data_IF_352198857253
#
_entry.id   IF_352198857253
#
_cell.length_a   1.000
_cell.length_b   1.000
_cell.length_c   1.000
_cell.angle_alpha   90.00
_cell.angle_beta   90.00
_cell.angle_gamma   90.00
#
_symmetry.space_group_name_H-M   'P 1'
#
loop_
_entity.id
_entity.type
_entity.pdbx_description
1 polymer ?
#
# COMPACT_ATOMS: atom_id res chain seq x y z
N UNK A 1 -27.46 10.58 10.68
CA UNK A 1 -26.42 10.51 10.02
C UNK A 1 -26.63 9.40 9.18
N UNK A 2 -25.78 9.71 8.20
CA UNK A 2 -25.62 8.22 7.47
C UNK A 2 -23.86 8.32 7.01
N UNK A 3 -24.44 6.94 7.03
CA UNK A 3 -22.96 6.30 6.85
C UNK A 3 -22.10 6.61 5.30
N UNK A 4 -20.77 7.60 5.80
CA UNK A 4 -20.08 8.09 5.04
C UNK A 4 -19.99 6.95 3.60
N UNK A 5 -19.69 7.85 2.56
CA UNK A 5 -19.04 6.46 1.36
C UNK A 5 -18.13 5.94 1.69
N UNK A 6 -16.62 6.42 1.69
CA UNK A 6 -15.49 6.61 2.10
C UNK A 6 -15.00 5.39 3.08
N UNK A 7 -16.02 5.39 3.71
CA UNK A 7 -15.55 4.03 5.14
C UNK A 7 -15.85 2.78 4.43
N UNK A 8 -16.62 3.24 3.27
CA UNK A 8 -16.97 1.61 2.36
C UNK A 8 -15.50 1.23 1.45
N UNK A 9 -14.42 2.27 1.74
CA UNK A 9 -13.29 2.32 0.62
C UNK A 9 -12.25 1.96 1.83
N UNK A 10 -12.45 1.79 3.23
CA UNK A 10 -11.54 1.36 4.02
C UNK A 10 -11.41 0.34 3.73
N UNK A 11 -9.30 0.39 3.97
CA UNK A 11 -8.34 -0.94 4.01
C UNK A 11 -7.75 -1.21 5.60
N UNK A 12 -7.42 -2.41 5.83
CA UNK A 12 -6.67 -2.61 7.20
C UNK A 12 -5.56 -3.13 7.30
N UNK A 13 -4.40 -2.51 8.09
CA UNK A 13 -3.32 -3.08 7.93
C UNK A 13 -3.28 -3.36 9.98
N UNK A 14 -3.38 -4.54 10.37
CA UNK A 14 -2.83 -5.38 11.71
C UNK A 14 -1.45 -5.06 11.46
N UNK A 15 -0.94 -4.42 12.71
CA UNK A 15 0.40 -4.66 13.57
C UNK A 15 0.55 -5.69 13.78
N UNK A 16 2.18 -6.00 13.70
CA UNK A 16 2.31 -7.45 14.35
C UNK A 16 2.05 -7.56 15.73
N UNK A 17 1.82 -8.43 16.46
CA UNK A 17 1.56 -8.39 18.15
C UNK A 17 3.47 -8.21 18.38
N UNK A 18 3.54 -7.57 19.62
CA UNK A 18 4.80 -7.28 19.99
C UNK A 18 5.36 -9.17 20.52
N UNK A 19 6.63 -9.14 20.86
CA UNK A 19 6.81 -10.91 21.99
C UNK A 19 5.85 -11.48 22.58
N UNK A 20 5.69 -10.58 23.79
CA UNK A 20 4.75 -10.94 24.64
C UNK A 20 2.99 -10.07 24.39
N UNK A 21 2.70 -10.35 23.42
CA UNK A 21 1.41 -10.08 23.28
C UNK A 21 0.58 -11.41 22.55
N UNK A 22 -0.47 -12.06 23.20
CA UNK A 22 -0.84 -13.06 22.41
C UNK A 22 -1.69 -13.10 20.96
N UNK A 23 -1.03 -13.69 20.05
CA UNK A 23 -1.99 -13.94 18.65
C UNK A 23 -3.00 -13.47 18.69
N UNK A 24 -3.90 -12.38 17.87
CA UNK A 24 -5.19 -11.97 17.93
C UNK A 24 -6.50 -13.48 17.07
N UNK A 25 -7.45 -13.54 17.83
CA UNK A 25 -8.23 -14.48 17.57
C UNK A 25 -8.93 -13.82 16.55
N UNK A 26 -8.36 -13.64 15.15
CA UNK A 26 -9.75 -12.77 14.27
C UNK A 26 -10.96 -13.49 13.52
N UNK A 27 -11.13 -14.84 14.02
CA UNK A 27 -12.06 -15.90 13.92
C UNK A 27 -13.46 -15.13 14.46
N UNK A 28 -13.20 -14.92 15.55
CA UNK A 28 -14.40 -14.08 16.61
C UNK A 28 -15.03 -12.79 16.48
N UNK A 29 -16.00 -12.76 16.97
CA UNK A 29 -16.50 -11.33 16.31
C UNK A 29 -15.60 -10.07 17.34
N UNK A 30 -15.23 -9.08 16.86
CA UNK A 30 -14.71 -7.96 16.99
C UNK A 30 -14.88 -6.23 16.64
N UNK A 31 -15.03 -4.91 17.24
CA UNK A 31 -14.72 -4.04 16.58
C UNK A 31 -13.70 -3.15 16.57
N UNK A 32 -13.70 -2.64 15.57
CA UNK A 32 -12.85 -1.70 14.79
C UNK A 32 -13.07 -0.09 15.14
N UNK A 33 -12.60 0.66 16.46
CA UNK A 33 -12.27 1.80 16.43
C UNK A 33 -11.19 2.69 16.30
N UNK A 34 -11.76 3.73 16.25
CA UNK A 34 -11.10 5.06 16.14
C UNK A 34 -11.29 6.27 17.00
N UNK A 35 -10.13 6.88 17.42
CA UNK A 35 -10.88 8.17 17.78
C UNK A 35 -9.64 9.63 16.74
N UNK A 36 -9.44 9.17 16.01
CA UNK A 36 -8.73 10.20 14.95
C UNK A 36 -10.07 11.07 14.63
N UNK A 37 -9.56 12.23 14.15
CA UNK A 37 -10.88 13.26 13.46
C UNK A 37 -11.89 13.94 14.13
N UNK A 38 -12.00 13.65 15.08
CA UNK A 38 -13.80 13.37 15.88
C UNK A 38 -14.56 14.25 15.31
N UNK A 39 -15.17 13.96 14.66
CA UNK A 39 -16.45 14.69 14.05
C UNK A 39 -16.37 15.13 12.94
N UNK A 40 -15.29 13.88 12.25
CA UNK A 40 -15.10 14.07 10.93
C UNK A 40 -14.04 15.37 10.67
N UNK A 41 -13.74 16.02 11.81
CA UNK A 41 -13.09 17.67 11.69
C UNK A 41 -11.05 17.17 11.54
N UNK A 42 -10.78 17.80 10.76
CA UNK A 42 -9.31 17.56 10.31
C UNK A 42 -8.20 17.85 11.63
N UNK A 43 -8.13 17.26 12.57
CA UNK A 43 -7.04 17.22 13.84
C UNK A 43 -5.88 17.16 13.45
N UNK A 44 -5.38 17.98 14.31
CA UNK A 44 -3.86 18.25 14.83
C UNK A 44 -3.12 16.83 15.01
N UNK A 45 -1.91 16.40 14.59
CA UNK A 45 -1.00 14.73 14.60
C UNK A 45 -1.16 15.05 15.98
N UNK A 46 -0.89 16.14 17.11
CA UNK A 46 -0.80 15.58 18.51
C UNK A 46 -2.26 15.31 18.96
N UNK A 47 -3.26 16.13 18.45
CA UNK A 47 -4.92 16.05 19.09
C UNK A 47 -5.07 14.54 19.05
N UNK A 48 -5.07 14.23 17.61
CA UNK A 48 -5.04 12.75 17.13
C UNK A 48 -4.25 11.55 18.18
N UNK A 49 -3.28 11.87 18.56
CA UNK A 49 -2.16 11.14 19.18
C UNK A 49 -2.85 10.78 20.97
N UNK A 50 -2.92 12.22 21.25
CA UNK A 50 -3.45 12.03 22.56
C UNK A 50 -5.10 11.22 22.75
N UNK A 51 -5.65 11.92 21.65
CA UNK A 51 -7.45 11.15 21.90
C UNK A 51 -6.85 9.41 21.62
N UNK A 52 -6.38 9.16 20.62
CA UNK A 52 -5.87 7.20 19.98
C UNK A 52 -5.23 6.71 21.82
N UNK A 53 -4.61 7.26 22.14
CA UNK A 53 -3.83 7.34 23.58
C UNK A 53 -5.07 7.20 25.00
N UNK A 54 -6.19 8.04 24.42
CA UNK A 54 -7.76 8.14 26.05
C UNK A 54 -7.91 6.61 25.49
N UNK A 55 -8.34 6.63 24.26
CA UNK A 55 -9.28 5.50 23.88
C UNK A 55 -8.57 3.97 24.00
N UNK A 56 -7.13 4.07 23.94
CA UNK A 56 -6.49 2.64 24.47
C UNK A 56 -6.29 2.65 26.00
N UNK A 57 -6.61 3.80 26.52
CA UNK A 57 -6.61 3.73 28.07
C UNK A 57 -8.08 3.10 28.49
N UNK A 58 -8.87 3.95 27.98
CA UNK A 58 -10.30 3.05 28.27
C UNK A 58 -10.61 1.48 27.97
N UNK A 59 -10.13 1.00 26.54
CA UNK A 59 -10.28 -0.09 26.59
C UNK A 59 -9.07 -0.54 27.51
N UNK A 60 -9.03 -0.65 27.82
CA UNK A 60 -7.58 -1.37 28.70
C UNK A 60 -8.37 -1.21 30.47
N UNK A 61 -9.07 -0.30 30.87
CA UNK A 61 -10.00 -0.17 32.24
C UNK A 61 -11.23 -1.30 31.80
N UNK A 62 -11.32 -1.25 30.71
CA UNK A 62 -12.70 -2.27 30.35
C UNK A 62 -11.99 -3.38 30.42
N UNK A 63 -11.08 -3.65 30.99
CA UNK A 63 -10.07 -5.33 30.38
C UNK A 63 -10.63 -5.65 28.97
N UNK A 64 -10.38 -5.25 27.74
CA UNK A 64 -11.00 -5.73 27.16
C UNK A 64 -9.54 -6.14 25.99
N UNK A 65 -9.37 -7.24 25.18
CA UNK A 65 -8.38 -7.49 24.50
C UNK A 65 -8.57 -6.93 23.29
N UNK A 66 -7.72 -5.86 22.83
CA UNK A 66 -7.23 -5.05 21.93
C UNK A 66 -6.15 -5.16 21.23
N UNK A 67 -6.18 -4.99 19.93
CA UNK A 67 -5.08 -5.26 18.64
C UNK A 67 -4.94 -3.77 18.05
N UNK A 68 -3.85 -3.37 18.10
CA UNK A 68 -3.23 -2.13 16.91
C UNK A 68 -3.63 -2.85 16.11
N UNK A 69 -4.50 -1.74 14.83
CA UNK A 69 -4.77 -1.80 13.75
C UNK A 69 -4.52 -0.77 12.82
N UNK A 70 -4.21 0.14 11.85
CA UNK A 70 -4.29 1.08 11.05
C UNK A 70 -5.13 0.71 9.70
N UNK A 71 -6.69 1.86 10.28
CA UNK A 71 -7.61 1.78 8.88
C UNK A 71 -7.30 2.94 8.18
N UNK A 72 -6.98 2.71 6.56
CA UNK A 72 -6.08 3.28 5.67
C UNK A 72 -7.41 3.61 4.79
N UNK A 73 -7.40 4.67 4.14
CA UNK A 73 -8.20 4.72 2.47
C UNK A 73 -7.54 4.24 1.38
N UNK A 74 -8.56 3.53 0.84
CA UNK A 74 -8.15 3.10 -0.59
C UNK A 74 -6.97 3.61 -1.52
N UNK A 75 -6.52 4.78 -1.31
CA UNK A 75 -5.32 5.57 -2.17
C UNK A 75 -5.04 5.63 -1.25
N UNK A 76 -4.30 5.20 -0.27
CA UNK A 76 -3.32 5.84 0.65
C UNK A 76 -3.10 6.99 1.33
N UNK A 77 -3.42 8.19 1.26
CA UNK A 77 -3.72 9.29 1.56
C UNK A 77 -4.17 9.63 3.05
N UNK A 78 -4.96 8.46 3.84
CA UNK A 78 -5.38 9.10 4.86
C UNK A 78 -4.77 7.47 5.63
N UNK A 79 -4.66 7.77 7.05
CA UNK A 79 -4.43 6.90 7.41
C UNK A 79 -4.70 7.38 9.47
N UNK A 80 -5.60 6.52 9.80
CA UNK A 80 -6.12 6.46 11.20
C UNK A 80 -5.46 4.99 12.06
N UNK A 81 -4.90 5.65 13.22
CA UNK A 81 -4.69 4.85 14.18
C UNK A 81 -5.64 4.08 14.85
N UNK A 82 -6.42 2.62 15.07
CA UNK A 82 -7.39 2.16 15.57
C UNK A 82 -6.91 0.86 16.11
N UNK A 83 -8.05 0.76 16.54
CA UNK A 83 -7.78 -0.57 17.42
C UNK A 83 -8.67 -2.00 17.28
N UNK A 84 -8.42 -2.94 16.79
CA UNK A 84 -9.35 -4.10 17.04
C UNK A 84 -9.63 -4.40 18.28
N UNK A 85 -10.75 -4.97 18.79
CA UNK A 85 -11.35 -4.84 20.12
C UNK A 85 -11.78 -5.88 20.16
N UNK A 86 -12.15 -7.14 21.09
CA UNK A 86 -12.95 -8.46 21.31
C UNK A 86 -13.51 -7.86 22.95
N UNK A 87 -14.93 -8.84 22.89
CA UNK A 87 -15.57 -8.64 24.05
C UNK A 87 -16.18 -7.61 23.96
N UNK A 88 -16.32 -6.34 23.50
CA UNK A 88 -17.35 -5.32 23.40
C UNK A 88 -18.65 -5.85 22.45
N UNK A 89 -19.75 -5.17 23.04
CA UNK A 89 -21.21 -5.22 23.03
C UNK A 89 -21.34 -4.51 21.57
N UNK A 90 -22.88 -4.49 20.87
CA UNK A 90 -22.58 -3.23 19.96
C UNK A 90 -23.21 -2.30 20.81
N UNK A 91 -23.88 -1.83 21.63
CA UNK A 91 -24.10 -0.86 22.54
C UNK A 91 -23.11 -0.48 22.90
N UNK A 92 -21.87 -0.89 23.58
CA UNK A 92 -20.27 -0.40 23.85
C UNK A 92 -19.68 0.20 22.81
N UNK A 93 -19.81 -0.70 21.69
CA UNK A 93 -18.69 0.16 20.79
C UNK A 93 -19.55 1.21 20.19
N UNK A 94 -21.06 1.37 20.31
CA UNK A 94 -21.47 2.69 19.72
C UNK A 94 -21.58 3.68 21.12
N UNK A 95 -21.22 3.17 22.26
CA UNK A 95 -21.09 4.42 23.51
C UNK A 95 -19.60 4.99 22.91
N UNK A 96 -18.66 3.94 22.96
CA UNK A 96 -17.10 4.36 22.58
C UNK A 96 -17.00 5.47 21.66
N UNK A 97 -17.75 4.95 20.10
CA UNK A 97 -17.99 5.55 18.97
C UNK A 97 -18.32 6.91 19.42
N UNK A 98 -19.27 7.68 20.19
CA UNK A 98 -20.17 8.44 20.37
C UNK A 98 -19.19 9.68 21.29
N UNK A 99 -18.47 8.87 22.55
CA UNK A 99 -17.77 9.46 23.36
C UNK A 99 -16.55 10.06 22.46
N UNK A 100 -16.24 9.69 21.64
CA UNK A 100 -14.54 9.68 20.92
C UNK A 100 -15.41 10.60 19.78
N UNK A 101 -16.32 11.23 19.58
CA UNK A 101 -16.81 11.87 18.62
C UNK A 101 -16.68 10.88 17.22
N UNK A 102 -17.21 9.96 17.05
CA UNK A 102 -17.01 9.14 16.08
C UNK A 102 -17.86 8.81 15.66
N UNK A 103 -18.52 8.61 14.17
CA UNK A 103 -19.78 9.20 13.73
C UNK A 103 -20.42 7.55 13.22
N UNK A 104 -19.18 6.48 12.74
CA UNK A 104 -19.28 4.93 12.56
C UNK A 104 -18.03 4.40 13.18
N UNK A 105 -18.07 2.77 13.69
CA UNK A 105 -17.17 2.07 13.53
C UNK A 105 -17.24 0.66 13.05
N UNK A 106 -16.29 0.02 12.81
CA UNK A 106 -16.17 -1.06 12.26
C UNK A 106 -16.82 -2.44 12.74
N UNK A 107 -17.65 -3.46 12.38
CA UNK A 107 -17.28 -4.81 13.25
C UNK A 107 -17.15 -6.21 12.11
N UNK A 108 -16.89 -6.65 13.00
CA UNK A 108 -16.06 -7.94 12.27
C UNK A 108 -16.65 -8.73 12.47
N UNK A 109 -17.24 -9.86 12.29
CA UNK A 109 -18.10 -11.25 12.52
C UNK A 109 -17.83 -12.04 10.87
N UNK A 110 -17.96 -13.38 10.96
CA UNK A 110 -17.89 -14.35 10.08
C UNK A 110 -16.96 -14.01 9.04
N UNK A 111 -15.69 -13.40 9.11
CA UNK A 111 -14.84 -13.36 8.34
C UNK A 111 -15.48 -11.99 7.17
N UNK A 112 -16.49 -11.28 7.68
CA UNK A 112 -17.07 -9.80 7.10
C UNK A 112 -17.35 -8.54 7.99
N UNK A 113 -16.33 -7.70 7.01
CA UNK A 113 -17.13 -6.41 7.74
C UNK A 113 -18.05 -5.16 7.38
N UNK A 114 -18.39 -5.12 8.54
CA UNK A 114 -19.54 -4.31 8.61
C UNK A 114 -19.10 -3.19 8.90
N UNK A 115 -19.86 -1.71 8.73
CA UNK A 115 -19.46 0.01 9.31
C UNK A 115 -20.89 -0.03 9.53
N UNK A 116 -21.05 0.32 10.95
CA UNK A 116 -22.71 0.82 11.80
C UNK A 116 -22.26 2.06 12.11
N UNK A 117 -23.00 3.20 12.11
CA UNK A 117 -23.59 3.98 12.45
C UNK A 117 -23.44 4.36 13.92
N UNK A 118 -23.12 5.37 14.79
CA UNK A 118 -22.86 6.03 15.93
C UNK A 118 -24.11 6.31 16.16
N UNK A 119 -25.11 6.49 15.69
CA UNK A 119 -25.84 7.43 15.70
C UNK A 119 -27.33 6.94 15.25
N UNK A 120 -27.59 6.10 14.03
CA UNK A 120 -28.84 5.47 13.62
C UNK A 120 -28.60 3.84 13.69
N UNK A 121 -29.38 2.89 13.86
CA UNK A 121 -29.42 1.90 13.70
C UNK A 121 -28.92 1.05 12.49
N UNK A 122 -28.25 2.20 11.48
CA UNK A 122 -27.91 1.95 10.14
C UNK A 122 -26.45 1.29 10.25
N UNK A 123 -26.30 0.10 8.90
CA UNK A 123 -25.25 -0.65 9.08
C UNK A 123 -25.08 -1.10 7.50
N UNK A 124 -23.87 -1.41 6.98
CA UNK A 124 -23.67 -1.61 5.75
C UNK A 124 -22.34 -2.39 5.50
N UNK A 125 -22.56 -3.38 5.02
CA UNK A 125 -21.98 -4.84 4.42
C UNK A 125 -19.95 -4.01 3.57
N UNK A 126 -18.85 -3.87 3.79
CA UNK A 126 -17.76 -3.30 3.75
C UNK A 126 -17.28 -3.97 2.46
N UNK A 127 -16.99 -5.76 3.05
CA UNK A 127 -16.22 -6.34 2.63
C UNK A 127 -15.92 -7.91 3.25
N UNK A 128 -15.37 -8.68 2.39
CA UNK A 128 -14.73 -9.50 3.72
C UNK A 128 -13.37 -9.56 4.11
N UNK A 129 -12.70 -9.63 5.17
CA UNK A 129 -11.98 -9.22 6.16
C UNK A 129 -10.67 -9.36 5.34
N UNK A 130 -10.31 -10.45 4.69
CA UNK A 130 -9.60 -11.02 4.21
C UNK A 130 -9.24 -10.08 2.58
N UNK A 131 -9.90 -9.38 2.19
CA UNK A 131 -10.07 -8.86 0.78
C UNK A 131 -9.51 -7.18 1.55
N UNK A 132 -9.57 -6.87 2.64
CA UNK A 132 -9.52 -5.65 3.25
C UNK A 132 -8.47 -5.48 4.14
N UNK A 133 -7.69 -6.67 4.21
CA UNK A 133 -6.25 -6.77 5.09
C UNK A 133 -5.40 -6.59 3.69
N UNK A 134 -4.05 -5.63 4.63
CA UNK A 134 -2.94 -5.30 3.85
C UNK A 134 -2.32 -5.00 4.49
N UNK A 135 -0.66 -5.26 4.23
CA UNK A 135 0.74 -5.11 4.63
C UNK A 135 1.38 -3.72 4.73
N UNK A 136 2.36 -2.99 5.54
CA UNK A 136 2.75 -1.78 4.57
C UNK A 136 3.55 -2.20 3.38
N UNK A 137 3.50 -3.26 2.97
CA UNK A 137 4.35 -3.62 1.85
C UNK A 137 4.07 -3.19 0.74
N UNK A 138 2.64 -3.21 0.89
CA UNK A 138 1.26 -2.84 -0.33
C UNK A 138 1.11 -1.67 -0.35
N UNK A 139 1.87 -0.84 0.00
CA UNK A 139 1.76 0.66 -0.45
C UNK A 139 2.19 0.70 -1.66
N UNK A 140 1.54 1.62 -2.59
CA UNK A 140 2.20 1.54 -3.79
C UNK A 140 3.32 2.93 -3.71
N UNK A 141 4.71 2.88 -3.67
CA UNK A 141 5.45 3.69 -3.26
C UNK A 141 6.86 3.78 -4.99
N UNK A 142 6.50 2.88 -6.11
CA UNK A 142 6.95 2.89 -6.89
C UNK A 142 6.58 3.16 -8.29
N UNK A 143 7.87 3.60 -9.73
CA UNK A 143 7.15 4.02 -10.52
C UNK A 143 8.12 2.80 -11.17
N UNK A 144 7.81 2.05 -12.74
CA UNK A 144 8.06 1.24 -13.36
C UNK A 144 8.53 2.31 -14.60
N UNK A 145 9.60 2.26 -15.03
CA UNK A 145 10.01 2.99 -16.43
C UNK A 145 11.16 2.18 -17.37
N UNK A 146 11.01 2.91 -18.64
CA UNK A 146 11.61 2.27 -19.89
C UNK A 146 12.82 3.29 -20.35
N UNK A 147 14.47 2.75 -19.96
CA UNK A 147 15.03 3.63 -21.01
C UNK A 147 15.45 2.91 -22.29
N UNK A 148 15.20 3.58 -23.17
CA UNK A 148 15.73 3.29 -24.68
C UNK A 148 17.67 3.51 -24.79
N UNK A 149 18.06 2.46 -24.73
CA UNK A 149 19.40 1.99 -24.67
C UNK A 149 20.20 2.64 -26.26
N UNK A 150 21.18 3.41 -26.29
CA UNK A 150 21.98 2.92 -27.69
C UNK A 150 22.50 1.23 -28.11
N UNK A 151 22.14 1.23 -29.27
CA UNK A 151 22.51 -0.29 -30.14
C UNK A 151 23.84 -0.87 -30.10
N UNK A 152 24.73 0.25 -30.23
CA UNK A 152 26.32 -0.11 -29.55
C UNK A 152 26.45 -0.82 -27.75
N UNK A 153 25.65 -0.70 -27.01
CA UNK A 153 25.23 -1.79 -26.10
C UNK A 153 25.58 -3.15 -26.16
N UNK A 154 25.00 -3.64 -27.35
CA UNK A 154 25.28 -5.09 -28.14
C UNK A 154 26.02 -5.69 -28.54
N UNK A 155 27.25 -4.36 -28.84
CA UNK A 155 28.08 -5.21 -29.21
C UNK A 155 28.95 -4.65 -28.12
N UNK A 156 29.13 -3.75 -27.40
CA UNK A 156 30.17 -4.01 -26.36
C UNK A 156 30.38 -4.55 -25.21
N UNK A 157 28.82 -4.67 -24.92
CA UNK A 157 28.80 -5.73 -23.49
C UNK A 157 28.43 -7.46 -23.72
N UNK A 158 29.16 -8.21 -24.04
CA UNK A 158 28.80 -9.70 -23.72
C UNK A 158 28.03 -10.17 -22.69
N UNK A 159 28.02 -9.74 -21.63
CA UNK A 159 26.77 -10.02 -20.51
C UNK A 159 25.42 -8.97 -20.99
N UNK A 160 25.02 -8.54 -21.59
CA UNK A 160 23.95 -7.84 -22.11
C UNK A 160 23.42 -8.73 -23.79
N UNK A 161 24.69 -9.32 -24.22
CA UNK A 161 23.97 -10.25 -25.23
C UNK A 161 24.09 -11.41 -25.05
N UNK A 162 24.52 -11.84 -23.91
CA UNK A 162 23.94 -13.59 -23.20
C UNK A 162 22.48 -13.41 -22.89
N UNK A 163 21.94 -12.18 -21.75
CA UNK A 163 21.00 -12.06 -21.29
C UNK A 163 19.08 -11.64 -22.79
N UNK A 164 20.25 -12.02 -24.05
CA UNK A 164 19.25 -11.17 -24.73
C UNK A 164 19.69 -12.58 -25.93
N UNK A 165 19.19 -13.45 -26.23
CA UNK A 165 19.59 -14.47 -27.18
C UNK A 165 18.74 -14.51 -28.60
N UNK A 166 17.60 -13.77 -28.25
CA UNK A 166 16.31 -14.21 -28.87
C UNK A 166 16.64 -12.22 -29.56
N UNK A 167 17.46 -11.19 -29.60
CA UNK A 167 17.41 -10.05 -29.78
C UNK A 167 16.69 -9.78 -31.37
N UNK A 168 16.05 -9.11 -31.93
CA UNK A 168 16.01 -9.02 -33.21
C UNK A 168 16.52 -7.41 -33.72
N UNK A 169 17.70 -7.40 -34.53
CA UNK A 169 18.23 -6.32 -35.13
C UNK A 169 17.26 -4.80 -35.70
N UNK A 170 16.20 -5.33 -35.75
CA UNK A 170 15.08 -4.12 -35.56
C UNK A 170 14.42 -3.91 -34.73
N UNK A 171 14.34 -4.41 -33.62
CA UNK A 171 13.97 -3.93 -32.31
C UNK A 171 15.11 -3.10 -31.12
N UNK A 172 14.67 -2.78 -30.24
CA UNK A 172 15.10 -1.58 -29.49
C UNK A 172 15.75 -2.76 -28.27
N UNK A 173 17.05 -2.09 -28.19
CA UNK A 173 17.86 -2.29 -26.94
C UNK A 173 17.50 -1.36 -25.39
N UNK A 174 16.33 -1.54 -24.60
CA UNK A 174 16.05 -0.96 -23.44
C UNK A 174 16.80 -1.59 -22.26
N UNK A 175 16.68 -0.65 -21.09
CA UNK A 175 16.94 -0.85 -19.53
C UNK A 175 15.70 -0.67 -19.00
N UNK A 176 14.95 -1.82 -18.33
CA UNK A 176 13.84 -1.74 -17.56
C UNK A 176 14.03 -1.58 -15.75
N UNK A 177 13.16 -0.90 -15.11
CA UNK A 177 13.90 -0.88 -13.76
C UNK A 177 12.69 -0.37 -13.16
N UNK A 178 12.41 -0.28 -11.84
CA UNK A 178 11.75 0.54 -11.00
C UNK A 178 12.29 1.33 -10.19
N UNK A 179 11.81 2.78 -9.32
CA UNK A 179 12.12 3.76 -8.50
C UNK A 179 11.28 4.32 -7.75
N UNK A 180 11.82 4.95 -6.79
CA UNK A 180 10.51 5.63 -5.36
C UNK A 180 10.27 7.39 -5.87
N UNK A 181 11.18 7.72 -6.86
CA UNK A 181 11.06 8.64 -7.96
C UNK A 181 10.37 8.99 -8.50
N UNK A 182 10.10 9.95 -9.22
CA UNK A 182 9.97 9.89 -11.07
C UNK A 182 10.74 9.08 -11.77
N UNK A 183 10.31 8.93 -13.10
CA UNK A 183 10.97 8.32 -14.01
C UNK A 183 12.15 9.53 -14.44
N UNK A 184 11.76 10.67 -15.14
CA UNK A 184 12.73 11.84 -15.18
C UNK A 184 13.56 11.67 -14.40
N UNK A 185 13.13 12.02 -12.80
CA UNK A 185 14.14 12.52 -11.84
C UNK A 185 15.44 11.22 -11.36
N UNK A 186 14.74 9.61 -11.76
CA UNK A 186 15.65 8.79 -11.76
C UNK A 186 16.23 8.27 -12.74
N UNK A 187 16.38 8.90 -13.99
CA UNK A 187 16.85 8.99 -15.37
C UNK A 187 18.00 9.84 -15.48
N UNK A 188 17.42 11.38 -14.64
CA UNK A 188 18.95 12.46 -14.72
C UNK A 188 19.63 11.81 -13.80
N UNK A 189 19.78 11.25 -12.54
CA UNK A 189 20.24 10.69 -11.65
C UNK A 189 21.08 9.63 -12.20
N UNK A 190 20.74 8.48 -13.47
CA UNK A 190 21.62 7.84 -13.93
C UNK A 190 22.35 8.34 -14.80
N UNK A 191 22.09 9.27 -15.49
CA UNK A 191 22.77 10.45 -16.67
C UNK A 191 23.95 11.14 -15.82
N UNK A 192 23.74 11.78 -14.80
CA UNK A 192 24.62 11.95 -13.38
C UNK A 192 25.59 11.18 -12.84
N UNK A 193 25.46 9.89 -13.10
CA UNK A 193 25.92 9.01 -12.64
C UNK A 193 26.02 8.65 -11.31
N UNK A 194 25.09 9.18 -10.40
CA UNK A 194 24.95 9.11 -8.96
C UNK A 194 23.58 8.04 -8.83
N UNK A 195 24.18 6.84 -8.22
CA UNK A 195 23.46 5.61 -7.68
C UNK A 195 22.96 4.87 -8.83
N UNK A 196 23.92 5.33 -10.11
CA UNK A 196 23.27 4.64 -11.78
C UNK A 196 23.64 3.34 -11.92
N UNK A 197 22.76 2.58 -12.66
CA UNK A 197 23.22 2.04 -13.41
C UNK A 197 24.19 1.28 -14.75
N UNK A 198 25.01 0.73 -15.03
CA UNK A 198 26.11 1.22 -15.53
C UNK A 198 25.54 1.23 -17.25
N UNK A 199 24.46 0.75 -17.79
CA UNK A 199 23.90 0.58 -19.06
C UNK A 199 22.91 1.40 -19.53
N UNK A 200 22.61 2.18 -18.29
CA UNK A 200 21.69 3.41 -18.63
C UNK A 200 22.65 4.94 -18.36
N UNK A 201 23.57 4.75 -17.48
CA UNK A 201 24.37 5.65 -17.34
C UNK A 201 25.07 5.92 -19.11
N UNK A 202 25.50 4.77 -19.26
CA UNK A 202 26.70 5.05 -20.79
C UNK A 202 25.75 5.03 -21.90
N UNK A 203 25.14 4.13 -21.80
CA UNK A 203 23.78 4.05 -23.25
C UNK A 203 23.05 4.73 -23.15
N UNK A 204 22.18 5.05 -22.15
CA UNK A 204 20.81 5.80 -21.75
C UNK A 204 20.72 7.04 -22.98
N UNK A 205 19.48 6.54 -23.85
CA UNK A 205 19.01 7.64 -24.75
C UNK A 205 17.91 8.51 -24.10
N UNK A 206 16.88 7.87 -23.91
CA UNK A 206 15.76 8.59 -23.66
C UNK A 206 14.40 8.00 -22.74
N UNK A 207 13.91 8.23 -22.29
CA UNK A 207 12.67 7.25 -21.63
C UNK A 207 11.43 7.36 -22.72
N UNK A 208 10.97 6.13 -22.78
CA UNK A 208 10.11 5.28 -23.11
C UNK A 208 8.29 5.55 -22.37
N UNK A 209 7.79 7.05 -22.34
CA UNK A 209 7.00 6.61 -21.37
C UNK A 209 5.37 5.72 -22.04
N UNK A 210 5.59 5.39 -23.16
CA UNK A 210 4.72 4.49 -23.86
C UNK A 210 4.52 3.06 -23.53
N UNK A 211 6.00 2.56 -22.49
CA UNK A 211 6.28 1.53 -22.67
C UNK A 211 5.92 1.38 -20.84
N UNK A 212 5.90 2.47 -20.59
CA UNK A 212 5.08 2.41 -19.03
C UNK A 212 3.98 3.25 -17.75
N UNK A 213 4.00 4.68 -18.83
CA UNK A 213 3.25 5.33 -17.91
C UNK A 213 1.96 4.98 -17.64
N UNK A 214 1.01 3.66 -18.00
CA UNK A 214 -0.23 3.06 -17.85
C UNK A 214 0.50 1.88 -16.57
N UNK A 215 0.98 1.48 -16.80
CA UNK A 215 1.20 0.75 -15.42
C UNK A 215 1.01 1.09 -14.35
N UNK A 216 -0.11 -0.05 -12.91
CA UNK A 216 0.02 0.85 -11.84
C UNK A 216 1.50 1.16 -11.09
N UNK A 217 1.78 2.00 -10.24
CA UNK A 217 2.36 2.05 -9.48
C UNK A 217 2.43 1.33 -8.35
N UNK A 218 3.87 0.05 -8.57
CA UNK A 218 4.27 -0.77 -7.85
C UNK A 218 4.42 -0.40 -6.41
N UNK A 219 4.21 -1.99 -5.60
CA UNK A 219 4.25 -2.14 -3.73
C UNK A 219 6.27 -2.77 -3.64
N UNK A 220 6.24 -2.24 -2.31
CA UNK A 220 7.42 -2.94 -1.77
C UNK A 220 7.09 -4.31 -1.68
N UNK A 221 6.09 -5.04 -1.26
CA UNK A 221 6.13 -6.36 -2.36
C UNK A 221 6.37 -7.01 -3.54
N UNK A 222 6.03 -6.46 -4.46
CA UNK A 222 5.78 -7.02 -6.17
C UNK A 222 6.82 -6.27 -6.83
N UNK A 223 7.82 -5.13 -6.55
CA UNK A 223 8.33 -4.29 -7.42
C UNK A 223 9.62 -5.35 -8.04
N UNK A 224 9.58 -6.37 -7.59
CA UNK A 224 11.10 -6.99 -8.16
C UNK A 224 10.28 -7.64 -9.35
N UNK A 225 9.58 -8.62 -8.67
CA UNK A 225 8.30 -10.14 -9.34
C UNK A 225 8.15 -9.06 -11.03
N UNK A 226 7.73 -7.57 -10.82
CA UNK A 226 7.30 -6.70 -11.90
C UNK A 226 7.79 -5.95 -12.61
N UNK A 227 9.23 -5.85 -12.15
CA UNK A 227 10.30 -5.41 -13.01
C UNK A 227 11.01 -6.94 -14.02
N UNK A 228 11.15 -8.01 -13.41
CA UNK A 228 11.25 -9.07 -14.00
C UNK A 228 10.60 -9.42 -15.21
N UNK A 229 9.58 -9.81 -14.62
CA UNK A 229 8.31 -10.46 -15.49
C UNK A 229 7.69 -9.26 -17.01
N UNK A 230 7.90 -7.94 -16.64
CA UNK A 230 8.15 -6.92 -17.78
C UNK A 230 9.23 -7.07 -18.61
N UNK A 231 10.37 -7.16 -17.91
CA UNK A 231 11.81 -7.27 -18.94
C UNK A 231 11.61 -8.64 -19.90
N UNK A 232 10.82 -10.11 -19.27
CA UNK A 232 11.03 -10.69 -20.00
C UNK A 232 9.70 -10.89 -20.98
N UNK A 233 8.81 -10.27 -21.06
CA UNK A 233 7.81 -9.55 -21.95
C UNK A 233 8.40 -8.50 -23.14
N UNK A 234 8.91 -7.74 -22.78
CA UNK A 234 9.59 -7.43 -23.70
C UNK A 234 10.75 -8.00 -24.38
N UNK A 235 11.59 -8.93 -24.13
CA UNK A 235 12.77 -9.75 -24.65
C UNK A 235 11.63 -10.71 -25.22
N UNK A 236 10.72 -11.54 -25.03
CA UNK A 236 9.10 -12.16 -25.92
C UNK A 236 8.77 -11.30 -27.19
N UNK A 237 9.06 -10.29 -27.30
CA UNK A 237 8.54 -9.38 -28.58
C UNK A 237 9.81 -9.17 -29.44
N UNK A 238 11.31 -9.37 -28.58
CA UNK A 238 12.15 -9.29 -29.87
C UNK A 238 12.78 -8.30 -29.34
N UNK A 239 12.37 -7.41 -28.12
CA UNK A 239 13.61 -6.71 -27.36
C UNK A 239 15.15 -7.02 -26.93
N UNK A 240 15.99 -6.64 -26.87
CA UNK A 240 17.40 -6.89 -26.05
C UNK A 240 17.16 -5.96 -24.89
N UNK A 241 17.13 -6.49 -23.65
CA UNK A 241 16.30 -5.52 -22.07
C UNK A 241 17.66 -6.13 -21.31
N UNK A 242 18.06 -5.10 -20.24
CA UNK A 242 18.28 -5.06 -19.20
C UNK A 242 17.62 -5.13 -18.38
N UNK A 243 17.68 -5.47 -16.77
CA UNK A 243 17.17 -5.11 -15.60
C UNK A 243 18.06 -5.73 -14.86
N UNK A 244 18.02 -4.92 -13.51
CA UNK A 244 19.00 -5.03 -12.11
C UNK A 244 18.63 -6.53 -11.43
#
# INVERSE_FOLDING_TARGET
>A
FMIRPEYLQTLFIPKEPGETQPTPDWSRPFAILTAFNPGGQLATEEQNKEQNRLLRQKLSRGKYTKHKVDAVSRDWTHTEKSFAVWGLSHSAATALGLEFGQDAYFWVQDGTVHVHSCHTSESRQVGSLEALLRTRGDKPTRHLYVIQLDPQVYQDSRAFREKNPDYRAQQLCLYVGTTVLSPEERFAKHQAGTKANRYAKKYGLKLLPDLYQNHPRLTANNYAEREESYANELRLQGHAVWQN
#
